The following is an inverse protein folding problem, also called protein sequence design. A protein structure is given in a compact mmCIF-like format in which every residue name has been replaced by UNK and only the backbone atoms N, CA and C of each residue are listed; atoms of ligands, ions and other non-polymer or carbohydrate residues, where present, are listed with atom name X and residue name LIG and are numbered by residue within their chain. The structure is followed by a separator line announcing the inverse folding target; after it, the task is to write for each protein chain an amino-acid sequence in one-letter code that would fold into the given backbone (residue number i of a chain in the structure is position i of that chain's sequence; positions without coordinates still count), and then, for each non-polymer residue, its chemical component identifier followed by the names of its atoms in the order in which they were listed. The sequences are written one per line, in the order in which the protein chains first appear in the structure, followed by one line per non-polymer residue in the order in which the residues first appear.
data_IF_941164692405
#
_entry.id   IF_941164692405
#
_cell.length_a   1.000
_cell.length_b   1.000
_cell.length_c   1.000
_cell.angle_alpha   90.00
_cell.angle_beta   90.00
_cell.angle_gamma   90.00
#
_symmetry.space_group_name_H-M   'P 1'
#
loop_
_entity.id
_entity.type
_entity.pdbx_description
1 polymer ?
#
# COMPACT_ATOMS: atom_id res chain seq x y z
N UNK A 1 -4.41 1.94 -59.45
CA UNK A 1 -2.90 1.21 -59.67
C UNK A 1 -3.58 -0.43 -58.99
N UNK A 2 -3.63 -1.47 -59.51
CA UNK A 2 -3.40 -2.71 -58.69
C UNK A 2 -1.67 -3.35 -58.41
N UNK A 3 -2.17 -3.38 -56.84
CA UNK A 3 -0.76 -3.83 -56.55
C UNK A 3 -0.78 -5.38 -57.50
N UNK A 4 0.64 -5.23 -57.39
CA UNK A 4 0.74 -7.00 -57.85
C UNK A 4 0.65 -7.86 -56.74
N UNK A 5 0.28 -9.09 -57.61
CA UNK A 5 0.31 -10.31 -56.48
C UNK A 5 0.95 -10.35 -54.90
N UNK A 6 2.63 -10.50 -55.96
CA UNK A 6 3.73 -10.59 -54.90
C UNK A 6 4.23 -9.58 -54.08
N UNK A 7 4.05 -8.15 -53.91
CA UNK A 7 3.24 -7.13 -53.76
C UNK A 7 2.56 -7.44 -52.05
N UNK A 8 1.16 -7.59 -52.79
CA UNK A 8 -0.11 -7.62 -51.61
C UNK A 8 0.46 -8.95 -50.95
N UNK A 9 1.19 -10.06 -51.17
CA UNK A 9 1.81 -11.30 -50.33
C UNK A 9 2.53 -10.58 -49.36
N UNK A 10 3.87 -10.09 -49.80
CA UNK A 10 4.32 -9.45 -49.06
C UNK A 10 4.29 -8.31 -47.48
N UNK A 11 2.99 -7.61 -48.09
CA UNK A 11 2.60 -6.68 -46.92
C UNK A 11 1.50 -7.73 -46.32
N UNK A 12 1.21 -8.53 -46.23
CA UNK A 12 0.21 -9.33 -45.63
C UNK A 12 1.51 -9.88 -44.78
N UNK A 13 2.35 -10.60 -45.45
CA UNK A 13 3.61 -11.34 -44.44
C UNK A 13 3.92 -10.14 -43.15
N UNK A 14 4.26 -9.23 -43.65
CA UNK A 14 4.42 -8.67 -43.06
C UNK A 14 3.71 -7.87 -41.76
N UNK A 15 2.55 -7.75 -41.87
CA UNK A 15 1.79 -7.33 -41.08
C UNK A 15 1.28 -7.93 -40.34
N UNK A 16 1.25 -9.64 -40.54
CA UNK A 16 1.29 -10.53 -39.70
C UNK A 16 2.54 -11.32 -39.13
N UNK A 17 3.77 -10.92 -39.14
CA UNK A 17 5.22 -10.56 -38.36
C UNK A 17 5.03 -9.43 -37.60
N UNK A 18 4.64 -8.74 -37.89
CA UNK A 18 4.25 -7.10 -37.05
C UNK A 18 3.48 -7.28 -35.93
N UNK A 19 1.99 -8.11 -36.23
CA UNK A 19 1.22 -8.82 -35.20
C UNK A 19 1.66 -10.04 -34.24
N UNK A 20 2.50 -10.47 -34.59
CA UNK A 20 3.50 -11.71 -33.86
C UNK A 20 3.97 -10.68 -32.72
N UNK A 21 4.94 -10.28 -33.13
CA UNK A 21 6.05 -8.96 -32.56
C UNK A 21 5.08 -7.97 -31.46
N UNK A 22 4.17 -7.83 -31.73
CA UNK A 22 3.47 -6.76 -30.99
C UNK A 22 2.78 -7.71 -29.88
N UNK A 23 2.61 -9.10 -30.09
CA UNK A 23 1.87 -9.87 -29.40
C UNK A 23 2.73 -10.23 -28.28
N UNK A 24 3.64 -10.56 -28.36
CA UNK A 24 4.96 -11.25 -27.64
C UNK A 24 5.51 -9.75 -27.12
N UNK A 25 4.99 -8.87 -27.34
CA UNK A 25 5.92 -7.68 -26.23
C UNK A 25 4.50 -7.62 -25.54
N UNK A 26 3.36 -7.86 -25.77
CA UNK A 26 1.97 -7.35 -24.66
C UNK A 26 1.92 -8.62 -23.59
N UNK A 27 2.34 -9.95 -24.21
CA UNK A 27 2.07 -11.35 -23.69
C UNK A 27 3.23 -11.71 -22.94
N UNK A 28 4.65 -11.01 -23.17
CA UNK A 28 6.06 -11.45 -22.28
C UNK A 28 5.67 -11.11 -20.74
N UNK A 29 5.39 -9.86 -20.88
CA UNK A 29 5.67 -8.92 -19.43
C UNK A 29 4.07 -10.08 -18.20
N UNK A 30 3.27 -10.11 -19.38
CA UNK A 30 2.02 -10.88 -18.05
C UNK A 30 2.52 -12.25 -17.79
N UNK A 31 2.99 -12.72 -18.74
CA UNK A 31 3.37 -14.23 -18.27
C UNK A 31 4.77 -14.25 -17.34
N UNK A 32 5.96 -13.07 -17.28
CA UNK A 32 6.89 -13.02 -16.28
C UNK A 32 5.80 -12.12 -15.25
N UNK A 33 4.87 -11.80 -15.03
CA UNK A 33 4.55 -11.10 -13.34
C UNK A 33 3.80 -12.52 -13.12
N UNK A 34 2.59 -13.32 -13.54
CA UNK A 34 2.37 -14.69 -13.23
C UNK A 34 2.78 -15.48 -12.79
N UNK A 35 4.68 -15.61 -12.90
CA UNK A 35 5.41 -16.34 -12.47
C UNK A 35 5.78 -15.35 -10.71
N UNK A 36 6.04 -14.49 -11.06
CA UNK A 36 6.68 -13.64 -9.72
C UNK A 36 5.51 -13.66 -8.71
N UNK A 37 3.98 -13.61 -9.35
CA UNK A 37 2.91 -13.78 -8.80
C UNK A 37 2.73 -14.96 -8.10
N UNK A 38 2.92 -16.35 -9.05
CA UNK A 38 3.29 -17.50 -8.02
C UNK A 38 4.05 -17.74 -7.63
N UNK A 39 5.51 -17.56 -7.43
CA UNK A 39 6.39 -17.10 -6.14
C UNK A 39 5.80 -16.47 -5.39
N UNK A 40 5.65 -15.37 -4.86
CA UNK A 40 5.64 -15.05 -3.82
C UNK A 40 4.16 -15.17 -3.33
N UNK A 41 3.39 -15.94 -3.74
CA UNK A 41 1.89 -16.64 -2.54
C UNK A 41 2.37 -17.08 -1.25
N UNK A 42 3.31 -18.13 -1.13
CA UNK A 42 3.78 -18.08 0.00
C UNK A 42 4.13 -17.03 1.32
N UNK A 43 5.11 -16.28 0.69
CA UNK A 43 5.58 -15.07 1.51
C UNK A 43 4.08 -14.08 1.72
N UNK A 44 3.31 -14.12 0.88
CA UNK A 44 2.13 -13.55 1.01
C UNK A 44 1.39 -14.00 2.38
N UNK A 45 0.73 -15.33 2.17
CA UNK A 45 0.59 -15.97 3.34
C UNK A 45 0.86 -15.90 4.36
N UNK A 46 2.47 -16.00 4.82
CA UNK A 46 3.07 -15.71 6.00
C UNK A 46 2.91 -14.48 6.55
N UNK A 47 3.34 -13.59 5.33
CA UNK A 47 3.28 -12.31 5.74
C UNK A 47 1.70 -12.31 6.57
N UNK A 48 0.70 -12.57 5.98
CA UNK A 48 -0.91 -12.72 6.40
C UNK A 48 -0.79 -13.25 7.62
N UNK A 49 -0.94 -14.58 8.01
CA UNK A 49 -0.01 -15.20 8.97
C UNK A 49 0.20 -14.27 10.36
N UNK A 50 1.37 -13.82 10.05
CA UNK A 50 2.44 -12.99 10.88
C UNK A 50 1.58 -11.51 11.50
N UNK A 51 0.67 -10.93 10.76
CA UNK A 51 0.23 -9.72 10.77
C UNK A 51 -0.80 -9.92 11.92
N UNK A 52 -1.53 -11.19 11.35
CA UNK A 52 -3.42 -11.54 12.06
C UNK A 52 -2.55 -12.13 13.59
N UNK A 53 -1.61 -12.68 13.61
CA UNK A 53 -1.00 -13.54 15.05
C UNK A 53 -0.02 -12.68 15.31
N UNK A 54 0.47 -11.32 15.68
CA UNK A 54 2.10 -10.74 15.97
C UNK A 54 2.75 -11.39 16.86
N UNK A 55 1.87 -12.10 18.08
CA UNK A 55 2.80 -12.59 19.20
C UNK A 55 3.38 -14.23 18.92
N UNK A 56 2.91 -14.58 18.11
CA UNK A 56 3.51 -15.90 17.78
C UNK A 56 4.93 -15.67 17.12
N UNK A 57 5.68 -16.58 17.31
CA UNK A 57 7.21 -16.57 17.18
C UNK A 57 7.54 -17.33 15.67
N UNK A 58 8.30 -16.70 15.16
CA UNK A 58 8.75 -16.70 13.74
C UNK A 58 10.01 -16.91 13.44
N UNK A 59 10.60 -17.43 12.60
CA UNK A 59 12.05 -17.96 12.29
C UNK A 59 12.08 -16.71 11.71
N UNK A 60 13.88 -16.43 11.73
CA UNK A 60 14.53 -15.04 11.27
C UNK A 60 14.85 -15.70 9.71
N UNK A 61 14.74 -17.31 9.30
CA UNK A 61 14.97 -17.60 7.77
C UNK A 61 13.38 -17.39 7.27
N UNK A 62 12.20 -18.07 7.70
CA UNK A 62 11.29 -17.69 7.02
C UNK A 62 10.84 -16.10 6.69
N UNK A 63 11.39 -15.43 7.48
CA UNK A 63 11.43 -13.95 7.18
C UNK A 63 11.96 -13.27 6.04
N UNK A 64 13.55 -13.95 6.01
CA UNK A 64 14.50 -13.22 4.77
C UNK A 64 14.03 -14.02 3.86
N UNK A 65 13.34 -15.61 3.91
CA UNK A 65 12.95 -16.13 2.41
C UNK A 65 11.81 -14.97 1.68
N UNK A 66 10.83 -14.81 2.94
CA UNK A 66 9.66 -13.84 2.09
C UNK A 66 10.10 -12.67 1.83
N UNK A 67 10.97 -11.89 2.57
CA UNK A 67 12.03 -10.94 1.88
C UNK A 67 12.20 -10.86 0.62
N UNK A 68 13.11 -12.12 0.38
CA UNK A 68 14.60 -12.48 -0.80
C UNK A 68 13.18 -12.44 -2.09
N UNK A 69 11.96 -13.38 -1.87
CA UNK A 69 11.45 -14.00 -3.19
C UNK A 69 10.45 -12.18 -3.29
N UNK A 70 9.88 -11.63 -2.11
CA UNK A 70 9.15 -10.10 -3.01
C UNK A 70 10.23 -9.10 -3.11
N UNK A 71 11.48 -9.12 -3.05
CA UNK A 71 12.33 -8.30 -3.67
C UNK A 71 12.71 -8.79 -5.06
N UNK A 72 12.86 -10.10 -5.06
CA UNK A 72 12.83 -10.28 -6.72
C UNK A 72 12.15 -10.24 -7.74
N UNK A 73 10.85 -10.58 -6.96
CA UNK A 73 9.54 -10.23 -7.76
C UNK A 73 9.45 -8.44 -8.45
N UNK A 74 9.97 -7.62 -6.86
CA UNK A 74 9.95 -6.43 -7.49
C UNK A 74 10.96 -5.91 -8.23
N UNK A 75 12.34 -6.46 -8.39
CA UNK A 75 13.44 -6.09 -9.39
C UNK A 75 12.85 -6.74 -10.72
N UNK A 76 12.24 -7.81 -11.37
CA UNK A 76 11.77 -8.49 -12.03
C UNK A 76 10.56 -7.21 -13.00
N UNK A 77 9.58 -7.00 -11.91
CA UNK A 77 8.63 -6.46 -12.28
C UNK A 77 8.22 -5.18 -11.54
N UNK A 78 9.10 -4.09 -11.54
CA UNK A 78 9.00 -3.09 -10.88
C UNK A 78 7.79 -2.06 -10.94
N UNK A 79 6.81 -2.54 -11.80
CA UNK A 79 5.45 -1.20 -12.15
C UNK A 79 4.11 -2.28 -11.71
N UNK A 80 4.48 -3.17 -10.29
CA UNK A 80 3.33 -4.47 -9.75
C UNK A 80 3.34 -3.29 -8.42
N UNK A 81 2.33 -2.39 -8.02
CA UNK A 81 2.14 -1.90 -7.21
C UNK A 81 2.22 -3.41 -5.32
N UNK A 82 1.77 -4.25 -5.84
CA UNK A 82 1.18 -5.55 -4.61
C UNK A 82 3.17 -6.12 -4.22
N UNK A 83 3.86 -5.98 -5.07
CA UNK A 83 5.10 -6.19 -4.36
C UNK A 83 5.92 -5.07 -3.53
N UNK A 84 5.77 -3.70 -3.57
CA UNK A 84 5.79 -2.50 -2.69
C UNK A 84 4.68 -2.54 -1.64
N UNK A 85 3.53 -3.09 -1.35
CA UNK A 85 2.86 -3.22 -0.83
C UNK A 85 3.07 -4.09 0.46
N UNK A 86 3.76 -5.53 -0.57
CA UNK A 86 3.90 -6.38 0.33
C UNK A 86 5.44 -6.76 0.88
N UNK A 87 6.31 -5.59 0.47
CA UNK A 87 7.51 -4.95 1.48
C UNK A 87 7.22 -4.68 1.99
N UNK A 88 6.28 -2.93 2.10
CA UNK A 88 5.99 -2.66 3.32
C UNK A 88 5.32 -3.61 3.77
N UNK A 89 4.57 -4.32 4.30
CA UNK A 89 3.23 -5.39 5.45
C UNK A 89 4.46 -5.97 5.94
N UNK A 90 6.13 -6.55 5.26
CA UNK A 90 6.94 -7.22 6.01
C UNK A 90 7.48 -5.91 6.66
N UNK A 91 7.61 -4.98 6.35
CA UNK A 91 8.23 -3.90 7.46
C UNK A 91 7.43 -3.88 8.61
N UNK A 92 6.15 -3.32 8.98
CA UNK A 92 5.17 -3.18 9.60
C UNK A 92 5.11 -4.62 10.46
N UNK A 93 5.35 -5.44 9.72
CA UNK A 93 5.48 -6.70 10.91
C UNK A 93 6.49 -6.66 11.79
N UNK A 94 8.18 -6.09 11.27
CA UNK A 94 9.13 -5.63 11.68
C UNK A 94 8.91 -5.06 12.87
N UNK A 95 8.56 -3.59 12.39
CA UNK A 95 8.21 -2.96 13.63
C UNK A 95 7.38 -2.87 14.82
N UNK A 96 6.38 -4.44 14.60
CA UNK A 96 5.57 -4.86 15.62
C UNK A 96 6.40 -5.39 16.29
N UNK A 97 7.32 -6.76 16.04
CA UNK A 97 8.41 -7.63 16.59
C UNK A 97 9.38 -6.01 17.32
N UNK A 98 9.58 -4.89 16.93
CA UNK A 98 10.65 -4.24 17.83
C UNK A 98 9.72 -3.02 18.79
N UNK A 99 8.56 -3.72 19.04
CA UNK A 99 7.83 -2.60 19.75
C UNK A 99 8.68 -1.98 21.16
N UNK A 100 9.31 -2.84 21.76
CA UNK A 100 9.84 -2.40 22.50
C UNK A 100 11.27 -1.28 22.43
N UNK A 101 11.84 -1.40 20.73
CA UNK A 101 13.17 -0.47 20.76
C UNK A 101 12.62 0.63 19.93
N UNK A 102 11.89 1.99 20.24
CA UNK A 102 11.61 2.73 19.34
C UNK A 102 12.29 3.24 18.37
N UNK A 103 13.80 3.19 18.24
CA UNK A 103 14.39 3.37 17.27
C UNK A 103 14.87 2.63 16.27
N UNK A 104 13.87 1.20 16.30
CA UNK A 104 14.72 0.10 15.67
C UNK A 104 12.99 -0.09 14.79
N UNK A 105 11.91 0.33 15.63
CA UNK A 105 10.52 0.08 15.15
C UNK A 105 10.42 1.56 14.33
N UNK A 106 10.90 2.39 14.40
CA UNK A 106 10.79 4.02 13.66
C UNK A 106 11.36 3.42 12.63
N UNK A 107 12.33 3.00 12.43
CA UNK A 107 13.31 2.67 10.77
C UNK A 107 12.28 2.10 10.09
N UNK A 108 11.52 0.99 10.99
CA UNK A 108 10.72 -0.20 9.87
C UNK A 108 9.70 0.83 9.41
N UNK A 109 9.14 1.77 10.57
CA UNK A 109 8.21 2.25 9.50
C UNK A 109 8.27 3.28 8.76
N UNK A 110 9.71 3.74 8.60
CA UNK A 110 9.93 4.89 7.52
C UNK A 110 10.19 3.56 6.31
N UNK A 111 10.77 2.63 6.32
CA UNK A 111 10.86 1.74 4.90
C UNK A 111 9.59 0.91 4.34
N UNK A 112 8.42 1.26 5.73
CA UNK A 112 7.33 0.82 5.04
C UNK A 112 6.64 2.01 4.52
N UNK A 113 7.02 3.21 4.94
CA UNK A 113 6.57 4.08 4.67
C UNK A 113 6.62 4.69 3.12
N UNK A 114 8.11 4.21 2.72
CA UNK A 114 8.54 4.17 1.29
C UNK A 114 8.38 3.45 0.02
N UNK A 115 7.83 2.54 0.47
CA UNK A 115 7.18 0.96 0.20
C UNK A 115 6.13 1.96 -0.19
N UNK A 116 4.91 2.00 0.64
CA UNK A 116 3.60 2.81 0.53
C UNK A 116 3.87 3.77 -0.58
N UNK A 117 4.84 4.76 -0.48
CA UNK A 117 4.67 5.66 -1.39
C UNK A 117 5.15 5.40 -3.10
N UNK A 118 6.21 4.39 -3.00
CA UNK A 118 6.44 3.29 -4.49
C UNK A 118 4.75 2.96 -4.81
N UNK A 119 4.70 1.93 -4.22
CA UNK A 119 3.08 1.64 -4.26
C UNK A 119 1.85 2.59 -4.57
N UNK A 120 2.00 3.57 -4.07
CA UNK A 120 1.35 5.00 -4.53
C UNK A 120 1.66 5.74 -6.16
N UNK A 121 3.04 5.49 -6.34
CA UNK A 121 3.78 5.69 -7.58
C UNK A 121 2.84 4.94 -8.71
N UNK A 122 2.91 3.60 -8.55
CA UNK A 122 2.37 2.63 -9.68
C UNK A 122 1.23 2.79 -9.69
N UNK A 123 0.32 2.73 -8.46
CA UNK A 123 -1.22 2.79 -8.51
C UNK A 123 -1.72 3.94 -7.73
N UNK A 124 -2.02 5.37 -8.37
CA UNK A 124 -2.16 6.53 -7.37
C UNK A 124 -3.49 6.90 -6.62
N UNK A 125 -4.38 5.47 -6.85
CA UNK A 125 -5.27 5.60 -6.58
C UNK A 125 -5.54 4.46 -5.43
N UNK A 126 -4.87 3.66 -4.81
CA UNK A 126 -4.84 2.52 -4.11
C UNK A 126 -5.30 3.21 -2.67
N UNK A 127 -6.44 3.28 -2.06
CA UNK A 127 -6.69 4.11 -1.10
C UNK A 127 -5.93 3.21 0.44
N UNK A 128 -5.67 2.08 0.64
CA UNK A 128 -5.25 1.21 1.24
C UNK A 128 -3.94 1.78 1.88
N UNK A 129 -3.47 1.76 0.43
CA UNK A 129 -1.58 2.42 0.43
C UNK A 129 -1.88 3.99 1.14
N UNK A 130 -2.94 4.92 0.86
CA UNK A 130 -2.72 6.52 1.23
C UNK A 130 -2.91 6.17 3.07
N UNK A 131 -4.11 5.18 3.37
CA UNK A 131 -4.37 5.45 4.64
C UNK A 131 -3.41 4.75 5.45
N UNK A 132 -2.71 3.50 5.19
CA UNK A 132 -1.19 2.81 5.30
C UNK A 132 -0.29 3.86 5.95
N UNK A 133 -0.53 4.67 4.50
CA UNK A 133 1.02 5.59 4.62
C UNK A 133 0.73 6.94 5.65
N UNK A 134 -0.69 7.36 5.59
CA UNK A 134 -1.13 8.63 6.48
C UNK A 134 -0.85 7.74 8.13
N UNK A 135 -1.14 6.75 8.26
CA UNK A 135 -1.07 5.95 9.37
C UNK A 135 0.28 5.81 9.91
N UNK A 136 1.50 5.15 9.00
CA UNK A 136 2.73 4.77 9.45
C UNK A 136 3.69 6.35 9.76
N UNK A 137 3.02 7.72 8.99
CA UNK A 137 3.52 9.07 9.06
C UNK A 137 2.98 9.24 10.72
N UNK A 138 2.04 9.14 10.59
CA UNK A 138 1.55 9.64 12.18
C UNK A 138 2.22 8.77 13.57
N UNK A 139 2.58 7.79 12.81
CA UNK A 139 3.43 6.80 14.13
C UNK A 139 4.98 7.64 14.15
N UNK A 140 5.38 7.83 13.08
CA UNK A 140 6.75 8.83 12.79
C UNK A 140 6.78 10.18 13.07
N UNK A 141 4.86 10.52 13.90
CA UNK A 141 5.17 11.99 14.17
C UNK A 141 4.95 13.03 12.86
N UNK A 142 4.57 12.91 11.94
CA UNK A 142 4.94 13.54 10.32
C UNK A 142 3.79 13.78 10.50
N UNK A 143 3.57 14.83 10.99
CA UNK A 143 2.06 15.53 10.55
C UNK A 143 2.47 16.92 9.45
N UNK A 144 3.18 16.23 8.71
CA UNK A 144 3.83 16.68 7.19
C UNK A 144 2.43 17.60 5.97
N UNK A 145 2.63 18.46 5.02
CA UNK A 145 1.90 18.11 3.80
C UNK A 145 1.51 17.37 3.36
N UNK A 146 2.69 16.07 3.14
CA UNK A 146 2.48 15.24 2.71
C UNK A 146 0.92 14.45 3.30
N UNK A 147 1.00 14.36 4.75
CA UNK A 147 -0.05 14.09 5.44
C UNK A 147 -1.08 14.11 5.24
N UNK A 148 -1.44 15.66 5.47
CA UNK A 148 -2.85 15.98 4.79
C UNK A 148 -3.25 16.30 3.53
N UNK A 149 -2.24 15.96 2.20
CA UNK A 149 -2.75 15.61 1.04
C UNK A 149 -3.48 14.31 0.93
N UNK A 150 -2.70 13.32 1.50
CA UNK A 150 -2.51 11.85 1.65
C UNK A 150 -4.01 11.86 2.36
N UNK A 151 -4.18 12.48 3.41
CA UNK A 151 -5.50 11.81 4.58
C UNK A 151 -6.82 13.01 3.69
N UNK A 152 -6.72 14.06 2.81
CA UNK A 152 -7.80 13.94 1.77
C UNK A 152 -8.26 13.96 0.98
N UNK A 153 -7.30 13.25 0.56
CA UNK A 153 -7.17 11.85 -1.04
C UNK A 153 -7.91 11.11 -0.81
N UNK A 154 -7.35 10.64 0.52
CA UNK A 154 -8.14 9.22 0.98
C UNK A 154 -10.31 9.11 1.22
N UNK A 155 -10.02 10.14 2.17
CA UNK A 155 -11.40 10.87 2.05
C UNK A 155 -12.16 11.07 1.06
N UNK A 156 -11.90 11.72 -0.10
CA UNK A 156 -12.48 11.95 -1.37
C UNK A 156 -12.50 10.68 -2.11
N UNK A 157 -12.07 9.71 -2.19
CA UNK A 157 -12.12 9.01 -2.87
C UNK A 157 -12.83 7.17 -2.07
N UNK A 158 -12.73 7.32 -0.93
CA UNK A 158 -13.38 6.30 0.19
C UNK A 158 -14.03 7.02 0.98
N UNK A 159 -15.19 7.95 1.00
CA UNK A 159 -15.83 8.81 2.17
C UNK A 159 -16.39 7.88 3.50
N UNK A 160 -16.34 6.82 2.75
CA UNK A 160 -17.49 5.83 3.32
C UNK A 160 -17.13 4.47 3.81
N UNK A 161 -15.79 4.00 3.68
CA UNK A 161 -14.81 3.19 3.86
C UNK A 161 -14.70 2.97 5.27
N UNK A 162 -15.00 2.04 6.01
CA UNK A 162 -15.26 1.89 7.57
C UNK A 162 -14.35 2.08 8.15
N UNK A 163 -13.48 0.96 7.38
CA UNK A 163 -11.82 0.31 8.02
C UNK A 163 -10.86 1.81 8.19
N UNK A 164 -11.16 2.24 6.18
CA UNK A 164 -10.04 3.57 6.18
C UNK A 164 -10.62 4.54 7.06
N UNK A 165 -11.94 4.83 7.65
CA UNK A 165 -11.97 6.03 8.22
C UNK A 165 -11.77 5.86 9.64
N UNK A 166 -11.59 4.83 10.04
CA UNK A 166 -10.64 4.08 11.41
C UNK A 166 -8.92 5.17 11.76
N UNK A 167 -8.81 4.10 10.34
CA UNK A 167 -7.26 4.22 9.89
C UNK A 167 -7.19 5.78 10.14
N UNK A 168 -7.52 6.29 9.03
CA UNK A 168 -7.43 7.46 9.52
C UNK A 168 -7.74 8.79 10.85
N UNK A 169 -8.92 8.41 11.25
CA UNK A 169 -9.27 9.01 12.15
C UNK A 169 -7.77 8.68 13.48
N UNK A 170 -7.26 7.19 13.82
CA UNK A 170 -6.56 6.94 14.68
C UNK A 170 -5.26 7.64 14.07
N UNK A 171 -4.92 7.93 13.40
CA UNK A 171 -3.80 8.89 12.29
C UNK A 171 -3.94 10.32 12.92
N UNK A 172 -5.28 10.69 12.52
CA UNK A 172 -5.55 12.24 13.42
C UNK A 172 -5.11 12.69 14.46
N UNK A 173 -5.96 11.97 15.43
CA UNK A 173 -6.11 11.62 16.90
C UNK A 173 -4.33 11.65 17.03
N UNK A 174 -3.74 11.06 16.98
CA UNK A 174 -2.16 10.32 17.50
C UNK A 174 -1.47 11.81 17.38
N UNK A 175 -1.87 12.74 16.49
CA UNK A 175 -1.07 14.03 15.96
C UNK A 175 -1.73 15.41 16.25
N UNK A 176 -3.01 14.88 17.30
CA UNK A 176 -3.95 16.40 17.34
C UNK A 176 -3.05 17.96 17.29
N UNK A 177 -2.29 17.77 18.14
CA UNK A 177 -1.58 18.78 18.88
C UNK A 177 -0.96 19.61 17.94
N UNK A 178 -0.12 19.14 16.88
CA UNK A 178 0.64 18.93 15.89
C UNK A 178 0.02 19.85 14.21
N UNK A 179 -1.50 19.38 14.55
CA UNK A 179 -2.70 19.58 13.18
C UNK A 179 -2.88 20.93 12.88
N UNK A 180 -3.08 21.21 11.70
CA UNK A 180 -3.35 22.80 11.92
C UNK A 180 -5.07 22.87 11.68
N UNK A 181 -5.65 24.21 12.19
CA UNK A 181 -7.30 23.93 12.79
C UNK A 181 -7.97 23.45 11.24
N UNK A 182 -7.54 23.18 9.96
CA UNK A 182 -8.39 22.60 8.35
C UNK A 182 -8.09 20.90 9.14
N UNK A 183 -6.81 20.82 9.57
CA UNK A 183 -7.05 19.44 9.50
C UNK A 183 -8.08 18.77 10.85
N UNK A 184 -7.98 19.48 11.97
CA UNK A 184 -9.00 19.40 13.06
C UNK A 184 -10.47 19.35 12.49
N UNK A 185 -10.26 20.30 11.91
CA UNK A 185 -12.12 20.38 11.44
C UNK A 185 -12.56 18.97 9.98
N UNK A 186 -11.34 18.71 8.80
CA UNK A 186 -11.68 17.80 8.60
C UNK A 186 -12.03 15.98 9.21
N UNK A 187 -11.34 15.88 10.50
CA UNK A 187 -10.79 15.08 11.26
C UNK A 187 -12.57 15.02 12.46
N UNK A 188 -12.60 16.00 12.59
CA UNK A 188 -14.54 16.16 13.50
C UNK A 188 -15.34 15.51 12.39
N UNK A 189 -15.03 16.22 10.91
CA UNK A 189 -15.98 15.66 10.14
C UNK A 189 -16.13 14.57 9.85
N UNK A 190 -14.81 13.50 9.57
CA UNK A 190 -14.62 12.56 9.78
C UNK A 190 -15.16 11.75 10.71
N UNK A 191 -15.29 12.10 11.51
CA UNK A 191 -15.34 11.78 13.17
C UNK A 191 -17.07 11.76 13.53
N UNK A 192 -17.55 12.42 12.71
CA UNK A 192 -19.12 12.78 12.65
C UNK A 192 -19.41 11.43 12.31
N UNK A 193 -19.18 11.36 10.71
CA UNK A 193 -19.72 10.08 9.63
C UNK A 193 -19.34 9.08 10.27
N UNK A 194 -18.34 8.80 10.82
CA UNK A 194 -17.73 7.66 11.15
C UNK A 194 -18.50 6.72 12.35
N UNK A 195 -18.92 7.84 13.66
CA UNK A 195 -19.63 7.70 14.48
C UNK A 195 -21.02 7.63 13.95
N UNK A 196 -21.68 7.72 12.76
CA UNK A 196 -22.82 7.48 12.16
C UNK A 196 -23.17 5.83 11.73
N UNK A 197 -22.03 5.47 11.17
CA UNK A 197 -21.71 4.66 10.69
C UNK A 197 -21.69 3.43 11.55
N UNK A 198 -20.65 3.19 12.22
CA UNK A 198 -19.77 2.22 13.12
C UNK A 198 -18.92 3.15 15.07
N UNK A 199 -20.34 3.69 15.53
CA UNK A 199 -20.45 4.24 16.55
C UNK A 199 -19.50 3.51 17.69
N UNK A 200 -19.45 2.37 17.70
CA UNK A 200 -18.64 1.85 19.27
C UNK A 200 -17.43 1.29 18.49
N UNK A 201 -17.11 1.28 17.34
CA UNK A 201 -15.41 1.35 17.01
C UNK A 201 -14.58 2.41 16.92
N UNK A 202 -15.42 3.61 16.76
CA UNK A 202 -14.71 5.17 17.04
C UNK A 202 -14.86 5.17 18.31
N UNK A 203 -15.81 5.18 19.51
CA UNK A 203 -15.82 5.56 20.76
C UNK A 203 -15.01 4.50 21.46
N UNK A 204 -14.42 3.41 21.07
CA UNK A 204 -13.16 2.10 21.35
C UNK A 204 -11.87 2.82 20.87
N UNK A 205 -12.40 3.65 19.82
CA UNK A 205 -10.70 4.34 19.61
C UNK A 205 -10.64 6.17 20.31
N UNK A 206 -11.27 6.46 20.38
CA UNK A 206 -11.28 7.58 21.59
C UNK A 206 -11.06 7.48 22.92
N UNK A 207 -11.49 6.04 23.42
CA UNK A 207 -10.58 5.67 24.71
C UNK A 207 -9.34 5.29 24.68
N UNK A 208 -8.80 5.44 24.07
CA UNK A 208 -7.32 5.13 23.26
C UNK A 208 -6.58 6.75 23.72
N UNK A 209 -6.95 7.85 23.67
CA UNK A 209 -6.53 8.95 23.21
C UNK A 209 -8.01 10.21 24.54
N UNK A 210 -7.29 9.95 26.11
CA UNK A 210 -8.80 10.71 26.53
C UNK A 210 -8.53 12.11 26.80
N UNK A 211 -6.75 12.75 26.37
CA UNK A 211 -6.84 13.80 26.52
C UNK A 211 -6.76 14.79 25.41
N UNK A 212 -7.47 14.01 24.25
CA UNK A 212 -8.24 14.93 23.03
C UNK A 212 -9.50 15.73 23.87
N UNK A 213 -8.78 17.09 23.62
CA UNK A 213 -9.42 18.62 23.69
C UNK A 213 -10.08 18.50 22.03
N UNK A 214 -11.13 18.51 21.94
CA UNK A 214 -12.27 18.81 20.32
C UNK A 214 -12.37 20.36 20.48
#
# INVERSE_FOLDING_TARGET
MKLSPRITNLISMAAIALGMMLSVLIIWPSLQQAWYDLHTLQARKQIDRWLSNPQQAFELEDWIAARDALQEANRACPAVAQYHIELARLQVFRAIKAQQAPAIRDRFYQQASEHYRMALNVQPNNIHSMANLVQFKAYLGQADAEFAQLFQRAQRIAPHEADIQLTLLNAGYQNWPRLTPEMHAQIRQLENRALQQQQQKVRKLQANYPNLTF
#
